data_IF_165688154651
#
_entry.id   IF_165688154651
#
_cell.length_a   1.000
_cell.length_b   1.000
_cell.length_c   1.000
_cell.angle_alpha   90.00
_cell.angle_beta   90.00
_cell.angle_gamma   90.00
#
_symmetry.space_group_name_H-M   'P 1'
#
loop_
_entity.id
_entity.type
_entity.pdbx_description
1 polymer ?
#
# COMPACT_ATOMS: atom_id res chain seq x y z
N UNK A 1 3.56 11.86 -0.17
CA UNK A 1 2.33 12.71 -0.32
C UNK A 1 1.66 11.82 0.82
N UNK A 2 1.71 12.26 2.43
CA UNK A 2 0.30 11.70 3.21
C UNK A 2 -1.15 11.63 2.91
N UNK A 3 -1.41 11.01 2.42
CA UNK A 3 -3.64 10.87 1.83
C UNK A 3 -4.01 11.58 3.41
N UNK A 4 -4.98 12.71 3.14
CA UNK A 4 -6.05 12.94 3.98
C UNK A 4 -6.99 11.59 3.31
N UNK A 5 -7.53 11.15 3.97
CA UNK A 5 -8.97 10.36 3.73
C UNK A 5 -9.93 11.47 3.66
N UNK A 6 -10.12 11.29 2.28
CA UNK A 6 -11.73 12.23 2.15
C UNK A 6 -12.41 11.79 3.03
N UNK A 7 -12.76 13.35 2.92
CA UNK A 7 -13.42 13.95 4.02
C UNK A 7 -15.36 13.28 3.77
N UNK A 8 -15.53 12.37 2.95
CA UNK A 8 -17.37 11.85 2.26
C UNK A 8 -17.15 11.12 2.77
N UNK A 9 -18.22 10.50 3.28
CA UNK A 9 -18.12 8.87 3.76
C UNK A 9 -19.89 9.34 3.31
N UNK A 10 -19.98 7.87 2.58
CA UNK A 10 -21.59 7.45 2.25
C UNK A 10 -22.43 6.22 3.41
N UNK A 11 -23.12 5.90 3.78
CA UNK A 11 -24.15 5.37 4.55
C UNK A 11 -25.45 4.44 3.56
N UNK A 12 -25.43 3.01 3.84
CA UNK A 12 -26.47 2.29 3.21
C UNK A 12 -26.24 1.42 4.19
N UNK A 13 -27.81 0.81 4.89
CA UNK A 13 -27.90 -0.33 5.80
C UNK A 13 -27.26 -0.45 6.77
N UNK A 14 -27.08 0.82 7.65
CA UNK A 14 -25.95 0.71 8.52
C UNK A 14 -24.60 0.36 8.37
N UNK A 15 -23.96 0.65 7.12
CA UNK A 15 -23.17 0.18 6.97
C UNK A 15 -22.20 1.69 6.36
N UNK A 16 -21.16 2.21 6.71
CA UNK A 16 -20.41 3.24 6.29
C UNK A 16 -19.46 3.04 5.19
N UNK A 17 -18.91 3.82 4.16
CA UNK A 17 -17.72 3.71 3.59
C UNK A 17 -17.37 5.44 3.51
N UNK A 18 -15.85 5.39 3.98
CA UNK A 18 -15.21 6.64 3.60
C UNK A 18 -14.17 6.72 2.34
N UNK A 19 -15.00 7.17 1.44
CA UNK A 19 -14.02 7.51 0.15
C UNK A 19 -12.81 8.11 0.06
N UNK A 20 -11.89 7.12 -0.32
CA UNK A 20 -10.76 7.99 -0.89
C UNK A 20 -10.64 9.63 -1.71
N UNK A 21 -9.70 10.44 -1.68
CA UNK A 21 -9.71 11.96 -2.77
C UNK A 21 -10.37 11.22 -3.93
N UNK A 22 -9.53 10.27 -4.50
CA UNK A 22 -9.38 9.52 -6.51
C UNK A 22 -10.37 9.43 -6.62
N UNK A 23 -11.66 8.57 -5.49
CA UNK A 23 -12.79 8.25 -5.52
C UNK A 23 -13.76 9.05 -5.95
N UNK A 24 -13.46 10.37 -4.83
CA UNK A 24 -14.55 11.51 -4.68
C UNK A 24 -14.76 11.79 -6.21
N UNK A 25 -13.26 12.19 -7.32
CA UNK A 25 -13.06 12.48 -8.39
C UNK A 25 -13.69 11.83 -9.79
N UNK A 26 -13.52 10.40 -9.54
CA UNK A 26 -14.11 9.74 -10.41
C UNK A 26 -15.78 9.99 -10.96
N UNK A 27 -15.74 9.80 -11.97
CA UNK A 27 -17.05 10.04 -12.96
C UNK A 27 -17.77 8.83 -12.62
N UNK A 28 -18.89 8.74 -12.12
CA UNK A 28 -19.84 7.63 -12.53
C UNK A 28 -20.11 6.98 -13.72
N UNK A 29 -19.76 5.48 -14.13
CA UNK A 29 -19.76 4.89 -15.39
C UNK A 29 -20.95 4.04 -15.31
N UNK A 30 -22.20 4.49 -16.40
CA UNK A 30 -23.05 3.22 -15.97
C UNK A 30 -22.79 2.12 -16.74
N UNK A 31 -21.67 1.98 -17.25
CA UNK A 31 -21.67 0.02 -17.25
C UNK A 31 -21.05 -0.18 -16.73
N UNK A 32 -20.09 0.38 -15.78
CA UNK A 32 -19.64 -0.28 -14.65
C UNK A 32 -20.53 -1.19 -13.95
N UNK A 33 -21.98 -0.97 -13.88
CA UNK A 33 -23.02 -1.91 -12.64
C UNK A 33 -23.76 -2.16 -13.71
N UNK A 34 -23.56 -4.04 -14.06
CA UNK A 34 -24.26 -4.38 -15.11
C UNK A 34 -26.10 -4.22 -14.53
N UNK A 35 -26.49 -4.23 -13.20
CA UNK A 35 -27.75 -4.37 -13.02
C UNK A 35 -27.85 -2.55 -12.64
N UNK A 36 -27.23 -1.54 -12.94
CA UNK A 36 -27.41 -0.42 -11.80
C UNK A 36 -27.16 1.19 -13.19
N UNK A 37 -27.37 0.36 -14.29
CA UNK A 37 -27.11 1.52 -16.00
C UNK A 37 -28.07 2.22 -15.66
N UNK A 38 -29.52 1.90 -15.59
CA UNK A 38 -30.83 2.79 -15.22
C UNK A 38 -30.21 3.65 -14.48
N UNK A 39 -30.04 3.24 -12.96
CA UNK A 39 -29.96 4.03 -11.53
C UNK A 39 -28.41 5.06 -12.06
N UNK A 40 -27.55 4.67 -13.06
CA UNK A 40 -26.34 5.44 -12.84
C UNK A 40 -26.86 6.46 -13.99
N UNK A 41 -27.73 6.29 -14.69
CA UNK A 41 -28.02 7.35 -16.01
C UNK A 41 -28.70 8.23 -15.05
N UNK A 42 -30.06 8.03 -14.83
CA UNK A 42 -31.02 8.86 -13.95
C UNK A 42 -29.94 9.63 -13.05
N UNK A 43 -29.00 9.14 -12.19
CA UNK A 43 -28.11 10.23 -11.16
C UNK A 43 -27.57 11.53 -12.46
N UNK A 44 -26.91 10.97 -13.37
CA UNK A 44 -26.21 11.61 -14.00
C UNK A 44 -26.98 12.73 -14.83
N UNK A 45 -28.41 12.27 -15.15
CA UNK A 45 -29.49 13.49 -15.63
C UNK A 45 -29.91 14.40 -14.60
N UNK A 46 -29.91 13.72 -13.19
CA UNK A 46 -30.36 14.62 -11.99
C UNK A 46 -28.53 15.16 -11.58
N UNK A 47 -27.57 15.36 -12.36
CA UNK A 47 -26.76 15.99 -12.46
C UNK A 47 -25.26 15.62 -11.01
N UNK A 48 -25.66 14.38 -10.69
CA UNK A 48 -24.85 13.30 -9.61
C UNK A 48 -23.83 13.00 -10.40
N UNK A 49 -22.42 13.77 -11.35
CA UNK A 49 -21.59 13.25 -12.19
C UNK A 49 -20.51 12.45 -11.86
N UNK A 50 -20.05 12.26 -10.55
CA UNK A 50 -18.86 11.67 -9.90
C UNK A 50 -19.24 10.96 -8.27
N UNK A 51 -18.72 10.14 -8.09
CA UNK A 51 -19.07 9.67 -6.39
C UNK A 51 -19.16 10.50 -5.65
N UNK A 52 -18.54 11.22 -5.46
CA UNK A 52 -18.14 12.77 -4.89
C UNK A 52 -19.66 13.27 -4.81
N UNK A 53 -20.61 13.41 -5.48
CA UNK A 53 -21.87 14.47 -5.77
C UNK A 53 -22.58 13.27 -4.76
N UNK A 54 -22.38 12.28 -4.60
CA UNK A 54 -23.50 11.48 -3.90
C UNK A 54 -24.23 11.73 -2.75
N UNK A 55 -25.12 12.00 -2.15
CA UNK A 55 -25.64 11.91 -0.41
C UNK A 55 -24.58 11.15 0.32
N UNK A 56 -25.07 11.39 1.17
CA UNK A 56 -24.58 10.84 2.29
C UNK A 56 -25.17 9.14 2.71
N UNK A 57 -26.43 9.56 2.72
CA UNK A 57 -27.21 8.39 2.87
C UNK A 57 -28.03 7.82 1.59
N UNK A 58 -27.44 6.89 1.09
CA UNK A 58 -27.73 6.10 -0.02
C UNK A 58 -28.89 5.34 -0.30
N UNK A 59 -29.72 5.35 0.53
CA UNK A 59 -31.02 5.02 0.57
C UNK A 59 -31.77 6.25 0.14
N UNK A 60 -31.52 7.36 0.37
CA UNK A 60 -32.58 8.80 -0.68
C UNK A 60 -32.47 8.69 -1.88
N UNK A 61 -31.60 7.91 -2.90
CA UNK A 61 -32.05 7.39 -4.41
C UNK A 61 -33.30 6.33 -4.68
N UNK A 62 -34.08 5.80 -3.52
CA UNK A 62 -34.79 5.15 -3.73
C UNK A 62 -35.88 6.03 -4.61
N UNK A 63 -35.83 7.17 -4.18
CA UNK A 63 -36.92 8.22 -4.67
C UNK A 63 -36.90 8.59 -6.03
N UNK A 64 -36.01 8.18 -6.54
CA UNK A 64 -35.82 7.88 -8.30
C UNK A 64 -36.77 6.29 -9.07
N UNK A 65 -37.25 6.70 -9.86
CA UNK A 65 -37.89 6.11 -10.39
C UNK A 65 -37.63 4.81 -11.05
N UNK A 66 -38.13 3.74 -10.63
CA UNK A 66 -37.55 2.60 -11.29
C UNK A 66 -36.22 2.21 -10.11
N UNK A 67 -35.37 2.79 -9.18
CA UNK A 67 -34.53 2.23 -8.60
C UNK A 67 -35.18 1.53 -7.13
N UNK A 68 -34.61 0.54 -6.67
CA UNK A 68 -34.95 -0.50 -5.53
C UNK A 68 -33.27 -0.60 -4.68
N UNK A 69 -34.14 -0.56 -3.43
CA UNK A 69 -33.04 -0.37 -2.37
C UNK A 69 -32.20 -1.54 -3.00
N UNK A 70 -32.43 -2.77 -3.45
CA UNK A 70 -31.12 -4.00 -4.05
C UNK A 70 -30.45 -3.46 -5.40
N UNK A 71 -30.79 -2.53 -6.15
CA UNK A 71 -29.87 -1.78 -7.26
C UNK A 71 -28.75 -1.30 -6.24
N UNK A 72 -29.16 -0.26 -5.45
CA UNK A 72 -28.22 0.83 -4.76
C UNK A 72 -27.58 -0.03 -3.79
N UNK A 73 -27.91 -0.94 -3.10
CA UNK A 73 -26.96 -2.36 -2.26
C UNK A 73 -25.67 -2.75 -3.24
N UNK A 74 -26.26 -3.17 -4.85
CA UNK A 74 -25.25 -3.60 -6.02
C UNK A 74 -24.35 -1.98 -5.77
N UNK A 75 -24.84 -1.21 -6.28
CA UNK A 75 -23.99 -0.13 -6.53
C UNK A 75 -23.00 0.22 -5.04
N UNK A 76 -23.32 0.13 -3.97
CA UNK A 76 -22.99 0.04 -2.87
C UNK A 76 -21.39 -0.91 -2.62
N UNK A 77 -21.96 -1.66 -2.98
CA UNK A 77 -20.84 -3.11 -3.15
C UNK A 77 -19.47 -2.77 -4.07
N UNK A 78 -20.34 -2.51 -5.58
CA UNK A 78 -19.25 -2.51 -6.39
C UNK A 78 -18.58 -1.03 -5.74
N UNK A 79 -19.04 0.46 -5.53
CA UNK A 79 -18.30 0.81 -4.53
C UNK A 79 -17.15 0.89 -3.64
N UNK A 80 -17.42 -0.22 -2.79
CA UNK A 80 -16.67 -0.77 -1.20
C UNK A 80 -15.32 -1.46 -2.53
N UNK A 81 -15.42 -2.16 -3.25
CA UNK A 81 -14.91 -2.79 -4.07
C UNK A 81 -14.07 -1.62 -5.12
N UNK A 82 -14.50 -0.81 -5.54
CA UNK A 82 -13.78 0.19 -6.26
C UNK A 82 -13.01 1.40 -5.74
N UNK A 83 -13.55 1.72 -3.95
CA UNK A 83 -12.51 2.16 -3.47
C UNK A 83 -11.09 1.38 -2.50
N UNK A 84 -11.30 0.34 -2.51
CA UNK A 84 -10.39 -0.04 -2.10
C UNK A 84 -9.28 -0.55 -3.30
N UNK A 85 -9.82 -0.62 -4.29
CA UNK A 85 -8.87 -0.84 -5.53
C UNK A 85 -8.08 0.27 -5.78
N UNK A 86 -9.00 1.42 -5.56
CA UNK A 86 -8.42 2.73 -5.84
C UNK A 86 -7.07 3.30 -4.83
N UNK A 87 -7.35 2.79 -3.54
CA UNK A 87 -6.51 2.34 -2.80
C UNK A 87 -5.40 2.03 -2.84
N UNK A 88 -5.79 1.05 -3.06
CA UNK A 88 -4.75 0.26 -3.56
C UNK A 88 -3.69 0.37 -4.24
N UNK A 89 -4.59 1.27 -5.40
CA UNK A 89 -3.40 1.62 -6.73
C UNK A 89 -2.64 2.88 -6.45
N UNK A 90 -3.08 3.48 -5.53
CA UNK A 90 -2.60 5.02 -4.61
C UNK A 90 -1.19 3.96 -4.18
N UNK A 91 -1.05 3.38 -3.44
CA UNK A 91 -0.11 1.83 -2.63
C UNK A 91 0.83 1.98 -3.63
N UNK A 92 0.28 1.74 -5.19
CA UNK A 92 1.50 0.83 -6.57
C UNK A 92 2.01 1.46 -7.23
N UNK A 93 1.15 3.29 -7.79
CA UNK A 93 1.23 3.80 -8.61
C UNK A 93 2.47 5.13 -7.51
N UNK A 94 3.56 4.88 -7.61
CA UNK A 94 4.20 6.03 -6.78
C UNK A 94 5.14 7.28 -7.94
N UNK A 95 4.59 7.14 -9.27
CA UNK A 95 5.02 7.93 -10.52
C UNK A 95 6.50 8.04 -10.96
N UNK A 96 6.88 8.01 -9.99
CA UNK A 96 8.66 7.87 -9.96
C UNK A 96 9.21 6.52 -9.57
N UNK A 97 10.55 6.63 -9.69
CA UNK A 97 11.42 5.73 -9.01
C UNK A 97 11.95 6.43 -7.51
N UNK A 98 11.97 7.50 -7.64
CA UNK A 98 12.11 8.70 -6.44
C UNK A 98 11.18 8.46 -5.15
N UNK A 99 9.99 8.69 -5.87
CA UNK A 99 8.76 8.81 -5.00
C UNK A 99 8.57 7.17 -4.39
N UNK A 100 8.88 6.52 -5.30
CA UNK A 100 8.71 4.67 -5.10
C UNK A 100 10.06 4.25 -4.08
N UNK A 101 11.09 4.93 -3.71
CA UNK A 101 12.17 4.79 -2.91
C UNK A 101 11.44 5.53 -1.59
N UNK A 102 10.88 6.61 -1.43
CA UNK A 102 10.59 7.25 -0.77
C UNK A 102 9.47 6.75 0.30
N UNK A 103 8.45 5.86 -0.26
CA UNK A 103 7.00 5.22 0.02
C UNK A 103 7.84 4.15 0.40
N UNK A 104 8.78 3.60 -0.03
CA UNK A 104 9.38 2.34 0.45
C UNK A 104 10.12 2.42 2.07
N UNK A 105 10.74 3.70 2.31
CA UNK A 105 11.78 4.31 3.47
C UNK A 105 10.07 4.02 4.21
N UNK A 106 9.07 4.55 3.95
CA UNK A 106 8.01 4.91 4.62
C UNK A 106 7.59 3.48 5.22
N UNK A 107 7.32 2.87 4.76
CA UNK A 107 7.12 1.04 4.93
C UNK A 107 7.65 0.45 5.40
N UNK A 108 9.26 0.75 5.63
CA UNK A 108 10.34 0.32 6.31
C UNK A 108 10.36 0.79 7.93
N UNK A 109 10.06 2.60 7.82
CA UNK A 109 10.29 3.28 8.82
C UNK A 109 9.33 3.53 9.71
N UNK A 110 8.43 3.79 9.07
CA UNK A 110 7.07 4.27 9.77
C UNK A 110 5.46 3.03 10.24
N UNK A 111 4.68 2.99 10.57
CA UNK A 111 3.91 2.59 11.07
C UNK A 111 2.66 2.31 10.26
N UNK A 112 3.01 1.65 8.83
CA UNK A 112 2.55 1.67 7.33
C UNK A 112 1.11 0.84 7.83
N UNK A 113 0.61 1.51 7.37
CA UNK A 113 -1.09 0.98 7.28
C UNK A 113 -1.45 -0.41 6.71
N UNK A 114 0.02 -0.92 6.04
CA UNK A 114 0.10 -2.22 4.92
C UNK A 114 -0.34 -3.03 6.67
N UNK A 115 -0.91 -3.31 7.67
CA UNK A 115 -1.27 -4.45 8.83
C UNK A 115 -1.46 -5.62 8.45
N UNK A 116 -0.22 -6.29 7.38
CA UNK A 116 0.00 -7.70 7.25
C UNK A 116 1.39 -7.92 7.06
N UNK A 117 2.06 -6.69 6.30
CA UNK A 117 3.18 -6.78 5.28
C UNK A 117 4.33 -6.50 6.09
N UNK A 118 4.19 -5.78 7.41
CA UNK A 118 5.08 -4.63 8.30
C UNK A 118 6.17 -5.96 8.62
N UNK A 119 7.34 -5.53 8.66
CA UNK A 119 8.53 -6.15 8.41
C UNK A 119 8.95 -5.58 10.30
N UNK A 120 9.07 -6.63 11.11
CA UNK A 120 9.63 -6.92 12.29
C UNK A 120 10.79 -5.26 12.45
N UNK A 121 10.52 -4.32 13.72
CA UNK A 121 11.11 -3.32 13.52
C UNK A 121 12.69 -4.23 13.92
N UNK A 122 13.03 -5.38 14.45
CA UNK A 122 14.53 -5.98 14.50
C UNK A 122 14.95 -6.26 13.36
N UNK A 123 14.15 -6.66 12.65
CA UNK A 123 14.63 -6.92 11.53
C UNK A 123 15.22 -6.08 10.70
N UNK A 124 15.65 -5.13 10.64
CA UNK A 124 15.82 -3.45 10.43
C UNK A 124 17.33 -3.56 11.16
N UNK A 125 17.39 -3.54 12.53
CA UNK A 125 18.29 -3.47 13.22
C UNK A 125 19.53 -4.13 12.89
N UNK A 126 19.02 -5.52 12.84
CA UNK A 126 19.46 -6.95 12.23
C UNK A 126 20.47 -6.43 11.13
N UNK A 127 19.63 -6.35 9.96
CA UNK A 127 20.31 -6.09 8.52
C UNK A 127 21.34 -4.25 8.36
N UNK A 128 20.98 -3.26 9.63
CA UNK A 128 21.91 -2.34 9.44
C UNK A 128 23.30 -2.83 10.05
N UNK A 129 23.46 -3.44 11.10
CA UNK A 129 24.54 -4.40 11.45
C UNK A 129 25.26 -5.33 10.69
N UNK A 130 24.63 -6.31 9.78
CA UNK A 130 25.19 -6.72 9.10
C UNK A 130 26.08 -5.88 8.05
N UNK A 131 25.05 -5.08 8.00
CA UNK A 131 25.78 -4.31 6.38
C UNK A 131 27.02 -3.21 6.83
N UNK A 132 26.80 -2.97 8.22
CA UNK A 132 28.09 -1.82 9.01
C UNK A 132 29.35 -2.81 8.91
N UNK A 133 29.08 -3.98 9.27
CA UNK A 133 29.76 -4.98 9.73
C UNK A 133 30.29 -5.34 8.55
N UNK A 134 30.02 -5.43 7.47
CA UNK A 134 30.77 -5.79 5.84
C UNK A 134 31.11 -4.59 5.65
N UNK A 135 30.79 -2.84 5.58
CA UNK A 135 32.02 -2.10 5.24
C UNK A 135 33.21 -1.90 6.01
N UNK A 136 33.21 -2.29 7.48
CA UNK A 136 33.94 -2.14 8.29
C UNK A 136 34.92 -3.61 8.09
N UNK A 137 34.57 -4.36 7.29
CA UNK A 137 35.10 -5.74 6.87
C UNK A 137 35.10 -6.63 7.86
N UNK A 138 34.31 -6.21 8.92
CA UNK A 138 34.12 -7.45 10.23
C UNK A 138 33.53 -8.16 10.11
N UNK A 139 33.09 -9.28 10.56
CA UNK A 139 33.08 -10.69 10.82
C UNK A 139 31.61 -11.01 11.37
N UNK A 140 29.99 -10.62 10.99
CA UNK A 140 28.61 -10.36 11.85
C UNK A 140 28.48 -12.05 11.68
N UNK A 141 28.42 -12.16 13.46
CA UNK A 141 27.88 -13.56 13.37
C UNK A 141 26.36 -13.19 14.09
N UNK A 142 25.60 -14.80 14.25
CA UNK A 142 23.73 -14.75 14.56
C UNK A 142 24.12 -14.66 16.24
N UNK A 143 25.24 -15.03 16.34
CA UNK A 143 25.73 -14.66 17.84
C UNK A 143 25.60 -13.36 18.50
N UNK A 144 26.50 -12.63 17.49
CA UNK A 144 26.34 -11.04 17.97
C UNK A 144 25.18 -10.61 17.32
N UNK A 145 24.69 -10.84 16.41
CA UNK A 145 23.28 -10.46 16.00
C UNK A 145 22.26 -10.80 17.23
N UNK A 146 22.16 -12.00 18.10
CA UNK A 146 20.60 -12.37 18.92
C UNK A 146 21.60 -11.20 20.35
N UNK A 147 23.01 -11.10 19.96
CA UNK A 147 23.09 -10.40 21.81
C UNK A 147 22.25 -8.93 21.35
N UNK A 148 22.35 -8.21 20.22
CA UNK A 148 22.41 -6.84 20.10
C UNK A 148 21.19 -6.56 20.46
N UNK A 149 20.47 -7.43 19.88
CA UNK A 149 18.60 -7.52 19.81
C UNK A 149 18.07 -8.23 21.35
N UNK A 150 18.78 -8.49 22.11
CA UNK A 150 18.47 -9.19 23.21
C UNK A 150 18.01 -10.88 23.15
N UNK A 151 17.82 -11.32 21.76
CA UNK A 151 17.40 -12.67 21.53
C UNK A 151 18.45 -13.78 21.21
N UNK A 152 18.24 -14.99 21.06
CA UNK A 152 18.52 -15.98 20.91
C UNK A 152 19.22 -15.99 19.57
N UNK A 153 20.55 -16.60 18.64
CA UNK A 153 20.86 -16.70 17.27
C UNK A 153 19.80 -17.67 16.74
N UNK A 154 19.17 -18.23 17.10
CA UNK A 154 17.64 -19.00 16.34
C UNK A 154 17.09 -17.96 16.54
N UNK A 155 16.61 -17.37 17.32
CA UNK A 155 15.30 -16.43 16.86
C UNK A 155 16.40 -15.25 16.21
N UNK A 156 17.16 -14.57 16.21
CA UNK A 156 17.69 -13.56 15.09
C UNK A 156 17.81 -14.30 13.78
N UNK A 157 18.30 -15.63 13.67
CA UNK A 157 18.00 -16.08 12.06
C UNK A 157 16.15 -16.43 11.81
N UNK A 158 15.61 -16.52 12.84
CA UNK A 158 14.35 -16.38 12.54
C UNK A 158 13.58 -15.41 11.85
N UNK A 159 14.17 -14.57 12.58
CA UNK A 159 13.29 -12.64 12.59
C UNK A 159 13.97 -12.29 11.31
N UNK A 160 15.31 -12.59 10.45
CA UNK A 160 16.22 -12.66 9.33
C UNK A 160 15.31 -13.09 8.44
N UNK A 161 15.18 -14.54 8.17
CA UNK A 161 14.58 -15.59 7.23
C UNK A 161 13.00 -14.70 7.13
N UNK A 162 12.30 -14.18 8.08
CA UNK A 162 10.57 -14.06 8.13
C UNK A 162 10.48 -12.54 7.18
N UNK A 163 11.49 -11.64 7.61
CA UNK A 163 11.64 -10.62 6.73
C UNK A 163 12.37 -10.24 5.26
N UNK A 164 13.02 -11.36 4.88
CA UNK A 164 13.47 -11.71 3.65
C UNK A 164 12.64 -11.75 3.03
N UNK A 165 11.76 -13.14 3.87
CA UNK A 165 10.29 -13.97 3.01
C UNK A 165 9.07 -12.79 2.35
N UNK A 166 9.31 -11.80 3.30
CA UNK A 166 8.34 -10.83 3.57
C UNK A 166 8.41 -9.14 2.49
N UNK A 167 9.50 -9.55 2.56
CA UNK A 167 10.38 -8.36 1.01
C UNK A 167 10.22 -8.90 0.18
N UNK A 168 10.51 -10.21 -0.03
CA UNK A 168 10.53 -11.13 -1.60
C UNK A 168 8.92 -10.78 -2.06
N UNK A 169 8.20 -11.16 -1.24
CA UNK A 169 6.50 -11.04 -1.28
C UNK A 169 5.84 -9.76 -1.81
N UNK A 170 6.48 -9.07 -0.97
CA UNK A 170 5.82 -7.62 -0.72
C UNK A 170 6.22 -6.36 -2.22
N UNK A 171 7.77 -6.81 -2.15
CA UNK A 171 8.17 -5.77 -2.61
C UNK A 171 8.05 -5.61 -4.26
N UNK A 172 7.96 -6.61 -5.14
CA UNK A 172 7.59 -7.00 -6.11
C UNK A 172 6.03 -5.93 -6.52
N UNK A 173 5.31 -6.46 -5.83
CA UNK A 173 3.67 -5.87 -5.84
C UNK A 173 3.42 -4.66 -5.25
N UNK A 174 4.03 -4.22 -4.33
CA UNK A 174 3.81 -2.94 -3.64
C UNK A 174 4.97 -1.63 -4.70
N UNK A 175 6.28 -2.21 -4.62
CA UNK A 175 7.45 -1.37 -5.23
C UNK A 175 8.35 -2.36 -6.52
N UNK A 176 7.27 -1.58 -7.60
CA UNK A 176 7.55 -2.81 -9.20
C UNK A 176 9.31 -2.33 -9.58
N UNK A 177 9.20 -0.68 -9.86
CA UNK A 177 10.17 -0.14 -10.19
C UNK A 177 11.37 -0.13 -9.39
N UNK A 178 11.32 -0.08 -8.02
CA UNK A 178 11.91 -0.32 -7.10
C UNK A 178 12.89 -2.15 -7.29
N UNK A 179 12.07 -3.06 -7.14
CA UNK A 179 12.21 -4.13 -7.64
C UNK A 179 12.99 -4.59 -9.21
N UNK A 180 12.64 -3.61 -10.21
CA UNK A 180 13.06 -3.48 -11.58
C UNK A 180 15.10 -3.19 -11.33
N UNK A 181 15.14 -2.20 -10.71
CA UNK A 181 16.29 -1.26 -10.62
C UNK A 181 17.11 -1.78 -9.83
N UNK A 182 16.83 -3.12 -8.65
CA UNK A 182 17.49 -4.17 -7.96
C UNK A 182 17.57 -5.41 -8.69
N UNK A 183 17.27 -5.17 -9.82
CA UNK A 183 17.47 -6.73 -10.30
C UNK A 183 18.70 -6.27 -11.82
N UNK A 184 19.10 -5.16 -11.97
CA UNK A 184 19.94 -4.51 -12.67
C UNK A 184 21.33 -4.59 -12.09
N UNK A 185 22.11 -5.20 -12.67
CA UNK A 185 23.84 -5.35 -12.29
C UNK A 185 24.60 -4.18 -12.11
N UNK A 186 24.44 -4.05 -10.54
CA UNK A 186 25.03 -3.32 -9.85
C UNK A 186 26.52 -3.11 -10.24
N UNK A 187 27.11 -2.78 -11.26
CA UNK A 187 28.92 -2.95 -11.36
C UNK A 187 29.77 -3.26 -10.46
N UNK A 188 29.17 -3.23 -8.87
CA UNK A 188 29.74 -3.07 -7.92
C UNK A 188 29.35 -4.20 -7.40
N UNK A 189 28.18 -4.89 -7.47
CA UNK A 189 28.08 -5.87 -6.22
C UNK A 189 28.82 -7.04 -5.96
N UNK A 190 29.68 -6.74 -5.20
CA UNK A 190 30.09 -7.45 -4.79
C UNK A 190 29.76 -8.59 -3.27
N UNK A 191 28.27 -8.01 -2.92
CA UNK A 191 27.64 -8.91 -2.22
C UNK A 191 26.56 -9.95 -2.76
N UNK A 192 26.77 -10.99 -2.24
CA UNK A 192 25.39 -11.93 -2.52
C UNK A 192 23.71 -11.85 -2.37
N UNK A 193 23.72 -10.52 -1.59
CA UNK A 193 22.39 -10.20 -1.29
C UNK A 193 22.25 -8.99 -1.56
N UNK A 194 21.87 -8.73 -3.33
CA UNK A 194 21.54 -7.12 -3.87
C UNK A 194 20.63 -6.48 -3.44
N UNK A 195 19.51 -7.20 -2.53
CA UNK A 195 18.65 -6.56 -2.32
C UNK A 195 18.63 -5.36 -0.73
N UNK A 196 19.50 -5.85 0.31
CA UNK A 196 19.59 -5.16 1.52
C UNK A 196 21.13 -4.53 0.45
N UNK A 197 21.73 -4.73 -0.20
CA UNK A 197 22.59 -3.71 -0.30
C UNK A 197 22.13 -2.08 -1.25
N UNK A 198 21.33 -2.33 -2.05
CA UNK A 198 20.83 -1.09 -2.82
C UNK A 198 19.76 0.08 -2.12
N UNK A 199 18.84 -1.14 -0.55
CA UNK A 199 18.05 -0.56 -0.12
C UNK A 199 18.86 0.67 1.34
N UNK A 200 20.03 -0.06 1.50
CA UNK A 200 20.79 0.23 2.71
C UNK A 200 21.99 1.17 2.21
N UNK A 201 22.12 1.13 1.43
CA UNK A 201 22.86 2.82 0.37
C UNK A 201 22.06 3.65 0.11
N UNK A 202 21.22 3.43 -0.75
CA UNK A 202 19.82 4.84 -0.55
C UNK A 202 19.65 5.04 0.77
N UNK A 203 18.97 4.53 1.40
CA UNK A 203 18.17 4.88 2.75
C UNK A 203 19.42 5.71 3.80
N UNK A 204 20.65 5.34 3.75
CA UNK A 204 21.49 5.46 4.42
C UNK A 204 22.54 6.84 3.47
N UNK A 205 22.49 6.90 2.62
CA UNK A 205 22.93 8.21 2.01
C UNK A 205 22.02 9.57 2.53
N UNK A 206 20.77 8.98 2.22
CA UNK A 206 19.77 10.03 2.67
C UNK A 206 19.36 10.70 4.90
N UNK A 207 20.49 10.04 5.24
CA UNK A 207 20.37 10.44 6.62
C UNK A 207 21.39 10.92 7.02
N UNK A 208 22.00 11.52 5.56
CA UNK A 208 23.39 12.57 6.04
C UNK A 208 22.66 14.16 5.51
#
# INVERSE_FOLDING_TARGET
>A
MIEKLGTKEVVFEGKSLKMCDRMLEQKINPYQYHTGIKLTRQLIEQGIKTYGDLPHNLAELEKIDGVTLWKIGTMFQGMVTLNKNLRDQIYYDHGTLENEIVAFDHWLFTESHLEPSRLDPRYIILNKEKYLGFLEKRKITLKLLGELIGVTPERARQILRSGDRKLRKYTPKYFPRLTQAMMEPIEASIIGEPFMHYLLLRVFNHLK
#
